data_IF_287690988490
#
_entry.id   IF_287690988490
#
_cell.length_a   1.000
_cell.length_b   1.000
_cell.length_c   1.000
_cell.angle_alpha   90.00
_cell.angle_beta   90.00
_cell.angle_gamma   90.00
#
_symmetry.space_group_name_H-M   'P 1'
#
loop_
_entity.id
_entity.type
_entity.pdbx_description
1 polymer ?
#
# COMPACT_ATOMS: atom_id res chain seq x y z
N UNK A 1 1.24 -4.15 15.86
CA UNK A 1 1.10 -2.74 15.78
C UNK A 1 0.29 -2.89 14.29
N UNK A 2 -0.90 -2.43 14.06
CA UNK A 2 -1.02 -2.42 12.73
C UNK A 2 -1.21 -0.89 12.23
N UNK A 3 -0.93 -0.95 11.03
CA UNK A 3 0.03 0.16 10.66
C UNK A 3 -1.41 0.62 9.57
N UNK A 4 -1.29 2.10 9.12
CA UNK A 4 -2.63 2.30 8.06
C UNK A 4 -1.77 2.65 6.69
N UNK A 5 -2.25 2.18 6.03
CA UNK A 5 -2.09 2.75 4.63
C UNK A 5 -2.66 3.77 4.59
N UNK A 6 -2.53 4.75 3.88
CA UNK A 6 -2.69 6.60 3.17
C UNK A 6 -3.05 6.19 2.02
N UNK A 7 -4.32 6.32 1.34
CA UNK A 7 -4.89 6.76 0.04
C UNK A 7 -4.35 8.15 0.31
N UNK A 8 -3.70 8.09 -1.22
CA UNK A 8 -3.37 9.65 -1.82
C UNK A 8 -4.14 9.29 -3.00
N UNK A 9 -5.34 10.27 -3.14
CA UNK A 9 -5.78 9.81 -4.49
C UNK A 9 -5.62 9.55 -5.85
N UNK A 10 -5.92 9.12 -7.12
CA UNK A 10 -5.21 8.78 -7.79
C UNK A 10 -6.06 9.46 -9.44
N UNK A 11 -5.20 9.39 -10.33
CA UNK A 11 -5.92 9.83 -11.90
C UNK A 11 -5.38 8.93 -12.48
N UNK A 12 -6.29 7.99 -12.51
CA UNK A 12 -6.56 6.63 -13.52
C UNK A 12 -5.70 6.99 -15.03
N UNK A 13 -4.61 6.15 -15.25
CA UNK A 13 -3.74 6.28 -16.74
C UNK A 13 -4.08 4.78 -17.14
N UNK A 14 -5.00 4.25 -18.17
CA UNK A 14 -4.84 2.60 -18.59
C UNK A 14 -3.48 2.21 -19.10
N UNK A 15 -2.71 1.66 -18.69
CA UNK A 15 -1.47 0.52 -19.65
C UNK A 15 -1.16 -0.71 -19.40
N UNK A 16 -1.53 -1.44 -19.78
CA UNK A 16 -1.08 -3.19 -20.16
C UNK A 16 0.46 -2.97 -19.81
N UNK A 17 0.87 -3.21 -18.96
CA UNK A 17 2.36 -3.67 -18.57
C UNK A 17 2.18 -4.50 -17.10
N UNK A 18 1.66 -5.83 -17.45
CA UNK A 18 1.54 -6.44 -16.67
C UNK A 18 1.92 -8.36 -16.88
N UNK A 19 3.30 -7.89 -18.00
CA UNK A 19 3.64 -9.34 -18.29
C UNK A 19 5.22 -9.71 -18.23
N UNK A 20 5.56 -8.43 -17.39
CA UNK A 20 7.08 -8.80 -17.51
C UNK A 20 7.78 -9.41 -15.25
N UNK A 21 6.67 -9.07 -14.56
CA UNK A 21 7.56 -9.85 -13.39
C UNK A 21 7.18 -11.37 -13.38
N UNK A 22 5.97 -11.99 -14.89
CA UNK A 22 5.82 -13.56 -14.73
C UNK A 22 6.61 -14.08 -15.37
N UNK A 23 7.62 -13.80 -16.05
CA UNK A 23 8.64 -14.61 -17.39
C UNK A 23 9.48 -15.45 -17.04
N UNK A 24 10.30 -15.81 -15.42
CA UNK A 24 11.58 -16.50 -15.89
C UNK A 24 10.89 -17.11 -14.03
N UNK A 25 9.87 -17.80 -13.86
CA UNK A 25 9.91 -18.60 -12.42
C UNK A 25 9.18 -20.25 -12.80
N UNK A 26 10.19 -21.22 -11.92
CA UNK A 26 9.79 -22.69 -11.96
C UNK A 26 8.75 -22.65 -11.21
N UNK A 27 7.90 -24.01 -11.16
CA UNK A 27 7.09 -24.47 -9.93
C UNK A 27 7.11 -24.10 -8.44
N UNK A 28 6.69 -22.56 -8.05
CA UNK A 28 6.68 -22.83 -6.47
C UNK A 28 6.62 -21.00 -6.39
N UNK A 29 5.69 -20.53 -6.01
CA UNK A 29 4.93 -19.10 -5.52
C UNK A 29 6.05 -17.93 -5.95
N UNK A 30 5.68 -16.91 -7.23
CA UNK A 30 6.47 -16.17 -7.38
C UNK A 30 7.02 -15.10 -6.48
N UNK A 31 8.09 -13.86 -6.72
CA UNK A 31 8.24 -13.53 -5.66
C UNK A 31 7.44 -12.55 -5.28
N UNK A 32 6.57 -12.23 -6.25
CA UNK A 32 5.26 -11.57 -6.46
C UNK A 32 4.47 -11.93 -4.99
N UNK A 33 4.27 -13.58 -5.21
CA UNK A 33 3.57 -13.95 -3.77
C UNK A 33 4.10 -13.79 -2.68
N UNK A 34 5.59 -14.02 -2.51
CA UNK A 34 6.37 -14.28 -1.35
C UNK A 34 5.89 -12.57 -0.75
N UNK A 35 6.24 -11.70 -1.59
CA UNK A 35 5.90 -10.27 -0.59
C UNK A 35 4.40 -9.69 -0.55
N UNK A 36 3.23 -10.90 -1.51
CA UNK A 36 2.18 -10.32 -0.88
C UNK A 36 1.49 -11.04 0.31
N UNK A 37 2.11 -12.49 0.36
CA UNK A 37 2.08 -13.17 2.11
C UNK A 37 3.26 -12.29 3.44
N UNK A 38 3.84 -11.38 3.09
CA UNK A 38 4.89 -10.93 3.47
C UNK A 38 3.98 -9.49 4.15
N UNK A 39 3.23 -8.62 3.06
CA UNK A 39 2.46 -7.80 3.60
C UNK A 39 1.49 -7.75 4.14
N UNK A 40 0.35 -9.42 4.01
CA UNK A 40 -0.48 -9.80 4.54
C UNK A 40 -0.34 -9.54 5.90
N UNK A 41 1.03 -10.83 6.18
CA UNK A 41 1.28 -10.83 7.64
C UNK A 41 1.94 -10.06 8.16
N UNK A 42 2.43 -8.74 8.19
CA UNK A 42 2.82 -7.75 8.44
C UNK A 42 1.25 -7.13 8.72
N UNK A 43 0.40 -6.68 7.73
CA UNK A 43 -0.99 -5.87 8.42
C UNK A 43 -1.73 -6.40 9.16
N UNK A 44 -1.85 -7.54 8.80
CA UNK A 44 -3.18 -8.55 9.62
C UNK A 44 -3.02 -9.35 10.36
N UNK A 45 -1.50 -10.16 10.33
CA UNK A 45 -1.26 -11.53 10.58
C UNK A 45 -2.46 -12.66 9.86
N UNK A 46 -2.58 -12.21 8.56
CA UNK A 46 -3.73 -13.24 8.15
C UNK A 46 -5.14 -13.35 8.34
N UNK A 47 -5.38 -12.07 9.23
CA UNK A 47 -6.82 -11.62 9.85
C UNK A 47 -7.67 -11.61 8.96
N UNK A 48 -8.75 -11.73 8.33
CA UNK A 48 -9.47 -10.92 7.20
C UNK A 48 -10.87 -9.47 8.24
N UNK A 49 -10.45 -10.17 9.26
CA UNK A 49 -11.33 -9.59 10.51
C UNK A 49 -10.70 -8.44 10.89
N UNK A 50 -9.49 -7.64 11.18
CA UNK A 50 -8.50 -7.17 11.45
C UNK A 50 -9.34 -6.22 11.27
N UNK A 51 -9.36 -5.20 12.51
CA UNK A 51 -9.58 -4.07 12.43
C UNK A 51 -8.97 -2.95 12.88
N UNK A 52 -8.53 -1.36 12.28
CA UNK A 52 -7.48 -1.03 12.81
C UNK A 52 -8.17 -0.12 13.83
N UNK A 53 -8.13 0.69 14.91
CA UNK A 53 -8.83 1.19 16.56
C UNK A 53 -8.43 2.72 15.84
N UNK A 54 -7.64 2.69 15.60
CA UNK A 54 -7.51 4.53 15.01
C UNK A 54 -7.76 4.79 13.63
N UNK A 55 -8.08 3.98 12.32
CA UNK A 55 -8.39 4.51 11.24
C UNK A 55 -9.72 3.43 10.75
N UNK A 56 -9.70 3.60 9.49
CA UNK A 56 -10.89 2.67 8.70
C UNK A 56 -10.03 1.64 8.35
N UNK A 57 -8.76 1.11 8.33
CA UNK A 57 -8.24 0.12 7.95
C UNK A 57 -8.69 -1.13 8.35
N UNK A 58 -8.92 -1.80 7.06
CA UNK A 58 -9.71 -3.49 7.83
C UNK A 58 -9.06 -4.29 7.07
N UNK A 59 -9.21 -5.63 7.49
CA UNK A 59 -9.42 -6.87 6.50
C UNK A 59 -7.88 -7.15 6.37
N UNK A 60 -7.49 -8.10 5.57
CA UNK A 60 -6.27 -9.00 5.34
C UNK A 60 -5.13 -7.50 5.05
N UNK A 61 -5.38 -6.99 3.94
CA UNK A 61 -4.40 -5.85 3.80
C UNK A 61 -4.42 -4.29 4.61
N UNK A 62 -5.42 -4.44 5.34
CA UNK A 62 -5.50 -3.21 5.85
C UNK A 62 -5.95 -2.04 5.29
N UNK A 63 -6.71 -2.25 4.04
CA UNK A 63 -7.12 -1.02 3.26
C UNK A 63 -8.27 0.01 4.16
N UNK A 64 -7.76 1.39 3.94
CA UNK A 64 -8.78 2.06 4.45
C UNK A 64 -9.74 2.59 2.78
N UNK A 65 -10.94 2.68 3.42
CA UNK A 65 -11.77 2.94 2.72
C UNK A 65 -11.69 3.41 1.48
N UNK A 66 -11.85 4.66 1.09
CA UNK A 66 -11.07 5.38 -0.14
C UNK A 66 -10.86 4.53 -0.87
N UNK A 67 -9.22 3.81 -0.60
CA UNK A 67 -8.53 3.35 -1.26
C UNK A 67 -9.57 1.80 -1.61
N UNK A 68 -10.22 1.38 -0.71
CA UNK A 68 -10.86 0.31 -1.20
C UNK A 68 -11.71 0.06 -2.38
N UNK A 69 -12.69 1.07 -2.28
CA UNK A 69 -13.88 1.72 -3.37
C UNK A 69 -12.60 1.96 -4.40
N UNK A 70 -11.74 2.59 -4.53
CA UNK A 70 -10.98 2.85 -5.69
C UNK A 70 -10.29 1.81 -6.28
N UNK A 71 -10.33 0.88 -5.40
CA UNK A 71 -9.90 -0.87 -6.01
C UNK A 71 -10.69 -1.63 -6.31
N UNK A 72 -11.66 -1.41 -5.42
CA UNK A 72 -13.26 -1.88 -6.51
C UNK A 72 -13.62 -1.52 -7.27
N UNK A 73 -13.64 -0.03 -7.74
CA UNK A 73 -13.83 0.57 -9.09
C UNK A 73 -13.25 0.62 -10.16
N UNK A 74 -11.77 0.16 -9.66
CA UNK A 74 -11.41 -0.05 -10.85
C UNK A 74 -10.54 -1.29 -11.65
N UNK A 75 -11.07 -2.53 -10.31
CA UNK A 75 -10.35 -3.87 -10.66
C UNK A 75 -11.85 -4.75 -10.82
N UNK A 76 -12.71 -4.57 -9.70
CA UNK A 76 -13.80 -5.08 -9.80
C UNK A 76 -15.15 -4.47 -9.55
N UNK A 77 -15.24 -3.86 -10.67
CA UNK A 77 -16.43 -2.79 -10.86
C UNK A 77 -17.81 -3.53 -11.25
N UNK A 78 -17.65 -5.10 -11.27
CA UNK A 78 -19.12 -6.24 -10.99
C UNK A 78 -19.10 -5.95 -9.76
N UNK A 79 -18.57 -5.58 -8.42
CA UNK A 79 -18.60 -5.73 -7.33
C UNK A 79 -19.53 -4.50 -6.98
N UNK A 80 -19.41 -3.32 -7.58
CA UNK A 80 -19.42 -2.40 -7.32
C UNK A 80 -21.19 -1.58 -7.81
N UNK A 81 -21.45 -2.68 -8.44
CA UNK A 81 -22.69 -2.38 -9.42
C UNK A 81 -23.95 -2.61 -8.89
N UNK A 82 -24.47 -1.86 -8.22
CA UNK A 82 -25.87 -1.86 -7.28
C UNK A 82 -25.73 -1.85 -5.47
N UNK A 83 -24.47 -2.03 -5.17
CA UNK A 83 -24.06 -1.59 -3.66
C UNK A 83 -23.82 -0.41 -3.25
N UNK A 84 -24.46 -0.06 -2.06
CA UNK A 84 -23.93 1.22 -0.86
C UNK A 84 -22.50 0.81 -0.56
N UNK A 85 -21.84 1.82 -0.47
CA UNK A 85 -20.54 1.75 -0.25
C UNK A 85 -20.14 1.00 1.48
N UNK A 86 -21.12 0.92 1.91
CA UNK A 86 -20.95 0.37 3.66
C UNK A 86 -20.82 -1.27 2.79
N UNK A 87 -21.70 -1.65 1.97
CA UNK A 87 -21.88 -3.22 1.35
C UNK A 87 -20.88 -3.49 0.77
N UNK A 88 -20.19 -2.56 0.03
CA UNK A 88 -19.06 -2.64 -0.85
C UNK A 88 -17.38 -2.52 0.06
N UNK A 89 -17.71 -1.77 1.51
CA UNK A 89 -16.66 -1.62 2.51
C UNK A 89 -16.67 -3.19 3.07
N UNK A 90 -17.61 -4.18 3.09
CA UNK A 90 -17.59 -4.74 3.98
C UNK A 90 -16.97 -6.21 3.83
N UNK A 91 -16.62 -6.04 2.07
CA UNK A 91 -15.82 -7.15 1.27
C UNK A 91 -14.89 -7.34 1.52
N UNK A 92 -14.05 -6.03 2.72
CA UNK A 92 -12.79 -6.29 2.80
C UNK A 92 -12.36 -7.51 3.72
N UNK A 93 -13.33 -7.73 4.44
CA UNK A 93 -13.17 -9.11 5.22
C UNK A 93 -13.34 -11.03 4.45
N UNK A 94 -13.73 -10.49 3.03
CA UNK A 94 -13.26 -11.96 1.89
C UNK A 94 -11.93 -11.82 2.00
N UNK A 95 -11.21 -13.05 2.55
CA UNK A 95 -9.89 -13.16 2.58
C UNK A 95 -9.35 -13.61 0.78
N UNK A 96 -10.21 -13.94 0.01
CA UNK A 96 -10.09 -14.10 -1.46
C UNK A 96 -9.35 -12.98 -2.29
N UNK A 97 -11.08 -11.93 -1.45
CA UNK A 97 -10.69 -10.45 -2.76
C UNK A 97 -9.78 -9.65 -2.07
N UNK A 98 -9.74 -9.86 -0.67
CA UNK A 98 -8.74 -8.95 -0.36
C UNK A 98 -7.33 -9.04 -0.46
N UNK A 99 -6.78 -10.11 -0.68
CA UNK A 99 -5.41 -10.92 -1.42
C UNK A 99 -5.78 -10.49 -3.01
N UNK A 100 -6.44 -10.31 -3.60
CA UNK A 100 -6.68 -10.20 -4.98
C UNK A 100 -6.54 -8.89 -5.02
N UNK A 101 -7.01 -8.32 -4.25
CA UNK A 101 -6.80 -6.57 -4.35
C UNK A 101 -5.61 -5.88 -4.08
N UNK A 102 -5.11 -6.77 -3.11
CA UNK A 102 -3.16 -6.89 -2.74
C UNK A 102 -2.55 -6.64 -3.67
N UNK A 103 -2.62 -8.08 -4.46
CA UNK A 103 -1.62 -8.07 -5.66
C UNK A 103 -2.13 -6.59 -6.43
N UNK A 104 -3.17 -6.71 -7.12
CA UNK A 104 -3.14 -5.60 -7.97
C UNK A 104 -2.87 -4.17 -7.51
N UNK A 105 -2.98 -3.72 -6.25
CA UNK A 105 -2.54 -2.72 -5.61
C UNK A 105 -1.03 -2.92 -5.83
N UNK A 106 -0.16 -3.88 -5.72
CA UNK A 106 1.35 -4.15 -5.43
C UNK A 106 1.66 -3.97 -6.73
N UNK A 107 0.92 -4.45 -7.67
CA UNK A 107 1.21 -4.44 -9.13
C UNK A 107 1.20 -2.69 -9.74
N UNK A 108 -0.08 -2.23 -9.44
CA UNK A 108 -0.44 -0.51 -9.79
C UNK A 108 1.21 0.35 -9.20
N UNK A 109 1.52 0.38 -7.86
CA UNK A 109 2.53 0.76 -7.23
C UNK A 109 3.83 0.05 -7.73
N UNK A 110 4.20 -1.14 -8.37
CA UNK A 110 5.50 -1.34 -8.94
C UNK A 110 5.52 -0.49 -10.29
N UNK A 111 4.19 -0.51 -11.23
CA UNK A 111 4.34 0.04 -12.43
C UNK A 111 4.08 1.75 -12.36
N UNK A 112 4.04 2.39 -11.72
CA UNK A 112 4.08 3.50 -10.89
C UNK A 112 5.63 3.96 -10.86
N UNK A 113 6.34 3.10 -9.82
CA UNK A 113 7.93 3.33 -9.28
C UNK A 113 8.45 2.93 -10.61
N UNK A 114 8.08 2.18 -11.43
CA UNK A 114 9.41 2.62 -12.50
C UNK A 114 9.11 3.65 -13.70
N UNK A 115 7.51 3.62 -13.78
CA UNK A 115 7.71 4.83 -14.73
C UNK A 115 7.99 6.34 -14.11
N UNK A 116 8.40 6.26 -12.97
CA UNK A 116 9.55 7.07 -12.28
C UNK A 116 11.26 7.01 -12.10
N UNK A 117 11.29 5.63 -12.98
CA UNK A 117 13.02 5.17 -12.60
C UNK A 117 13.23 5.37 -11.47
N UNK A 118 12.38 4.54 -10.69
CA UNK A 118 12.34 4.29 -8.95
C UNK A 118 12.57 2.65 -8.73
N UNK A 119 13.06 2.61 -7.89
CA UNK A 119 13.48 0.63 -7.58
C UNK A 119 12.56 0.09 -7.24
N UNK A 120 12.04 -1.20 -7.78
CA UNK A 120 11.03 -1.61 -7.20
C UNK A 120 11.47 -3.07 -6.51
N UNK A 121 11.64 -2.72 -5.30
CA UNK A 121 12.22 -3.90 -4.14
C UNK A 121 11.18 -4.29 -3.37
N UNK A 122 10.97 -5.44 -2.50
CA UNK A 122 9.98 -5.82 -1.27
C UNK A 122 9.82 -4.56 -0.49
N UNK A 123 10.82 -3.57 0.04
CA UNK A 123 10.50 -2.60 0.96
C UNK A 123 10.30 -1.58 0.11
N UNK A 124 10.38 -1.28 -1.12
CA UNK A 124 9.67 0.26 -1.92
C UNK A 124 8.05 -0.17 -2.68
N UNK A 125 8.18 -1.79 -2.62
CA UNK A 125 6.81 -1.81 -2.30
C UNK A 125 5.86 -2.33 -1.50
N UNK A 126 6.03 -2.48 0.07
CA UNK A 126 5.65 -2.09 1.39
C UNK A 126 5.75 -0.56 1.52
N UNK A 127 6.67 0.37 0.94
CA UNK A 127 6.30 1.80 1.35
C UNK A 127 5.13 2.13 0.58
N UNK A 128 4.95 2.02 -0.42
CA UNK A 128 4.17 2.37 -1.19
C UNK A 128 2.48 1.56 -0.95
N UNK A 129 2.43 0.26 -0.49
CA UNK A 129 1.66 -0.27 0.50
C UNK A 129 1.07 1.31 1.47
N UNK A 130 2.20 1.32 2.44
CA UNK A 130 2.21 2.10 3.60
C UNK A 130 1.62 3.41 3.19
N UNK A 131 2.13 4.20 2.37
CA UNK A 131 2.54 5.44 2.02
C UNK A 131 1.41 6.23 0.66
N UNK A 132 0.80 4.82 0.45
CA UNK A 132 0.19 5.17 -0.91
C UNK A 132 1.84 5.34 -2.47
N UNK A 133 0.78 4.98 -3.76
CA UNK A 133 1.72 5.55 -4.58
C UNK A 133 2.54 6.84 -4.26
N UNK A 134 2.29 7.59 -4.88
CA UNK A 134 2.29 8.84 -4.56
C UNK A 134 3.62 9.43 -2.87
N UNK A 135 2.82 8.99 -2.53
CA UNK A 135 3.53 9.33 -0.91
C UNK A 135 4.96 8.18 -0.96
N UNK A 136 4.83 6.89 -1.49
CA UNK A 136 6.15 6.31 -1.84
C UNK A 136 7.12 7.31 -3.07
N UNK A 137 6.56 7.33 -4.19
CA UNK A 137 7.35 8.43 -4.88
C UNK A 137 7.99 9.57 -4.46
N UNK A 138 7.32 10.29 -3.48
CA UNK A 138 7.91 11.30 -3.14
C UNK A 138 8.87 11.25 -2.09
N UNK A 139 8.38 9.93 -1.23
CA UNK A 139 9.70 9.69 0.11
C UNK A 139 10.69 9.13 -0.95
N UNK A 140 11.10 8.61 -2.01
CA UNK A 140 11.68 7.61 -2.32
C UNK A 140 12.96 8.73 -3.42
N UNK A 141 12.29 9.62 -3.49
CA UNK A 141 12.48 11.22 -4.42
C UNK A 141 13.08 12.30 -3.78
N UNK A 142 12.93 12.16 -2.29
CA UNK A 142 13.36 13.47 -1.45
C UNK A 142 14.66 13.26 -0.62
N UNK A 143 15.02 14.27 -0.01
CA UNK A 143 16.87 14.27 0.45
C UNK A 143 16.71 13.06 2.03
N UNK A 144 17.23 12.54 2.22
CA UNK A 144 17.41 11.31 3.51
C UNK A 144 17.19 12.15 4.70
N UNK A 145 17.39 13.61 4.92
CA UNK A 145 17.48 14.07 5.91
C UNK A 145 15.96 14.42 6.18
N UNK A 146 15.08 14.61 5.39
CA UNK A 146 14.00 15.33 5.40
C UNK A 146 12.78 14.62 6.14
N UNK A 147 11.55 15.46 7.25
CA UNK A 147 10.62 14.89 7.99
C UNK A 147 9.87 13.86 6.76
N UNK A 148 9.62 12.95 7.27
CA UNK A 148 9.11 11.79 6.11
C UNK A 148 7.55 12.35 6.67
N UNK A 149 7.04 12.98 7.37
CA UNK A 149 5.69 12.88 7.45
C UNK A 149 5.10 13.83 6.80
N UNK A 150 6.21 15.21 6.66
CA UNK A 150 5.73 16.10 5.82
C UNK A 150 6.52 15.86 4.28
N UNK A 151 6.89 15.24 3.63
CA UNK A 151 7.02 14.58 2.98
C UNK A 151 5.83 13.70 2.35
N UNK A 152 5.43 12.99 2.84
CA UNK A 152 4.28 12.31 2.84
C UNK A 152 3.23 13.28 2.40
N UNK A 153 3.19 14.09 3.98
CA UNK A 153 1.69 15.21 3.58
C UNK A 153 1.67 16.01 2.00
N UNK A 154 3.10 16.57 1.89
CA UNK A 154 3.14 17.08 0.74
C UNK A 154 2.94 16.04 -1.37
N UNK A 155 2.81 15.08 -0.76
CA UNK A 155 2.40 14.39 -1.87
C UNK A 155 1.25 14.32 -2.23
N UNK A 156 0.16 14.62 -1.03
CA UNK A 156 -1.21 15.03 -1.47
C UNK A 156 -1.64 16.26 -2.16
N UNK A 157 -1.77 16.06 -3.55
CA UNK A 157 -2.17 16.95 -4.36
C UNK A 157 -3.39 17.41 -4.07
N UNK A 158 -4.42 17.12 -3.32
CA UNK A 158 -5.48 17.70 -2.59
C UNK A 158 -5.36 18.74 -1.37
N UNK A 159 -4.36 18.41 -0.49
CA UNK A 159 -3.57 19.06 0.51
C UNK A 159 -4.69 18.82 1.52
N UNK A 160 -5.51 17.71 1.69
CA UNK A 160 -5.88 17.56 2.92
C UNK A 160 -5.50 16.77 4.12
N UNK A 161 -4.22 16.07 3.19
CA UNK A 161 -3.65 15.46 3.94
C UNK A 161 -2.54 16.11 5.24
N UNK A 162 -2.31 16.32 5.93
CA UNK A 162 -1.24 17.17 7.12
C UNK A 162 -0.62 16.46 7.79
N UNK A 163 0.74 16.97 8.08
CA UNK A 163 1.38 15.96 8.87
C UNK A 163 0.77 15.63 10.35
N UNK A 164 0.15 16.40 11.26
CA UNK A 164 -0.55 16.12 12.12
C UNK A 164 -1.26 15.06 11.83
N UNK A 165 -2.19 14.73 11.01
CA UNK A 165 -3.11 13.43 10.53
C UNK A 165 -2.10 12.43 10.19
N UNK A 166 -0.93 12.55 9.63
CA UNK A 166 -0.24 11.30 9.69
C UNK A 166 0.69 10.89 10.72
N UNK A 167 1.06 12.19 11.31
CA UNK A 167 1.69 11.63 12.91
C UNK A 167 0.28 10.95 14.17
N UNK A 168 -0.71 11.37 13.97
CA UNK A 168 -1.77 10.57 14.98
C UNK A 168 -2.05 9.63 14.53
N UNK A 169 -2.02 8.92 13.08
CA UNK A 169 -2.07 7.77 12.79
C UNK A 169 -0.88 6.72 13.02
N UNK A 170 0.31 7.04 12.75
CA UNK A 170 1.51 6.21 12.84
C UNK A 170 2.62 7.73 13.96
N UNK A 171 2.18 7.20 14.89
CA UNK A 171 3.30 7.86 16.10
C UNK A 171 4.71 7.78 16.09
N UNK A 172 5.10 6.69 15.32
CA UNK A 172 6.33 6.43 15.04
C UNK A 172 7.33 7.60 14.32
N UNK A 173 6.45 7.87 13.46
CA UNK A 173 7.11 8.69 12.05
C UNK A 173 7.14 10.34 12.98
N UNK A 174 6.99 10.21 13.75
CA UNK A 174 7.14 11.78 14.54
C UNK A 174 8.66 12.60 14.18
N UNK A 175 9.36 11.09 14.77
CA UNK A 175 10.94 11.69 14.39
C UNK A 175 11.77 11.10 13.15
N UNK A 176 11.15 10.91 12.33
CA UNK A 176 11.24 9.88 10.99
C UNK A 176 11.80 10.75 10.43
N UNK A 177 13.11 10.42 9.69
CA UNK A 177 13.66 11.33 8.41
C UNK A 177 13.14 10.38 7.45
N UNK A 178 13.72 10.78 6.30
CA UNK A 178 12.83 10.01 4.69
C UNK A 178 14.24 8.54 4.83
N UNK A 179 15.12 8.47 5.18
CA UNK A 179 16.09 7.59 5.26
C UNK A 179 15.76 6.85 6.63
N UNK A 180 15.16 6.82 7.60
CA UNK A 180 14.78 6.40 8.99
C UNK A 180 13.04 5.36 8.15
N UNK A 181 12.53 6.00 7.25
CA UNK A 181 10.84 5.70 6.47
C UNK A 181 11.84 4.65 5.82
N UNK A 182 12.86 4.66 4.59
CA UNK A 182 13.03 3.84 3.60
C UNK A 182 13.53 2.47 4.38
N UNK A 183 14.51 2.66 5.31
CA UNK A 183 15.22 1.82 6.43
C UNK A 183 14.10 0.56 7.12
N UNK A 184 13.13 1.43 7.16
CA UNK A 184 11.94 0.62 8.18
C UNK A 184 11.10 0.20 7.76
N UNK A 185 10.78 0.26 6.14
CA UNK A 185 10.10 -0.39 5.05
C UNK A 185 10.81 -1.75 4.28
N UNK A 186 12.24 -1.56 4.10
CA UNK A 186 13.32 -2.54 3.99
C UNK A 186 12.76 -3.52 5.26
N UNK A 187 13.68 -3.24 6.33
CA UNK A 187 13.35 -4.16 7.88
C UNK A 187 12.02 -4.82 7.87
N UNK A 188 10.88 -3.96 7.43
CA UNK A 188 9.89 -4.94 7.87
C UNK A 188 9.96 -6.49 6.37
N UNK A 189 10.51 -6.04 5.21
CA UNK A 189 10.51 -6.94 4.19
C UNK A 189 11.14 -8.05 4.49
N UNK A 190 12.20 -7.90 5.27
CA UNK A 190 13.09 -8.86 5.15
C UNK A 190 13.03 -10.18 5.90
N UNK A 191 12.91 -11.20 5.61
CA UNK A 191 12.05 -12.75 6.32
C UNK A 191 13.56 -12.64 7.33
N UNK A 192 12.54 -13.01 8.66
CA UNK A 192 13.73 -13.50 9.77
C UNK A 192 14.36 -14.68 9.31
N UNK A 193 15.77 -14.90 9.07
CA UNK A 193 16.66 -16.03 9.35
C UNK A 193 16.99 -16.51 7.80
N UNK A 194 16.94 -15.10 6.83
CA UNK A 194 17.40 -15.27 5.42
C UNK A 194 18.79 -14.48 5.22
#
# INVERSE_FOLDING_TARGET
MLLTAFSLGWIVGNSNLLFDLRRDEPAGGTVVDAVIERIIGIESNGDPNAKNKRSSATGLGQFLDETWLDLIRTHRPDLAKGRSHDKILELRRDAKLARELTIRFTEQNAGMLRKRGLPVTPGTLYLAHFAGGAGAVAILSALDDSDAASVMASADATGRTKREKIIKANPFLERFTVADLRSWADRRMRVPGS
#
